data_IF_437426037432
#
_entry.id   IF_437426037432
#
_cell.length_a   1.000
_cell.length_b   1.000
_cell.length_c   1.000
_cell.angle_alpha   90.00
_cell.angle_beta   90.00
_cell.angle_gamma   90.00
#
_symmetry.space_group_name_H-M   'P 1'
#
loop_
_entity.id
_entity.type
_entity.pdbx_description
1 polymer ?
#
# COMPACT_ATOMS: atom_id res chain seq x y z
N UNK A 1 -7.13 -37.84 -4.42
CA UNK A 1 -7.89 -36.44 -4.51
C UNK A 1 -7.96 -36.73 -6.29
N UNK A 2 -8.86 -36.19 -6.39
CA UNK A 2 -9.50 -36.73 -7.76
C UNK A 2 -9.23 -35.71 -9.03
N UNK A 3 -9.24 -36.23 -10.08
CA UNK A 3 -8.75 -35.28 -11.40
C UNK A 3 -9.37 -33.88 -10.83
N UNK A 4 -10.44 -33.18 -11.12
CA UNK A 4 -11.26 -32.29 -11.13
C UNK A 4 -10.69 -31.60 -10.03
N UNK A 5 -10.15 -32.09 -8.70
CA UNK A 5 -9.40 -31.19 -7.95
C UNK A 5 -7.94 -30.83 -7.75
N UNK A 6 -7.39 -31.92 -8.71
CA UNK A 6 -6.21 -31.13 -9.31
C UNK A 6 -6.06 -30.46 -10.20
N UNK A 7 -7.28 -29.91 -11.14
CA UNK A 7 -7.50 -28.99 -11.88
C UNK A 7 -8.05 -27.46 -11.50
N UNK A 8 -8.66 -27.53 -10.59
CA UNK A 8 -9.36 -26.52 -9.49
C UNK A 8 -8.33 -26.31 -9.10
N UNK A 9 -7.21 -26.83 -8.25
CA UNK A 9 -5.97 -26.45 -7.46
C UNK A 9 -5.13 -25.66 -8.68
N UNK A 10 -4.62 -26.60 -9.75
CA UNK A 10 -4.19 -25.86 -10.50
C UNK A 10 -4.49 -24.52 -11.18
N UNK A 11 -5.99 -24.21 -11.52
CA UNK A 11 -6.31 -23.17 -11.97
C UNK A 11 -5.79 -22.04 -10.71
N UNK A 12 -6.13 -22.28 -9.50
CA UNK A 12 -6.46 -21.30 -8.06
C UNK A 12 -4.86 -20.93 -8.17
N UNK A 13 -3.82 -21.66 -8.48
CA UNK A 13 -2.28 -21.65 -8.43
C UNK A 13 -2.08 -20.84 -9.60
N UNK A 14 -2.57 -21.12 -10.98
CA UNK A 14 -1.59 -20.30 -12.01
C UNK A 14 -2.58 -18.65 -11.79
N UNK A 15 -3.90 -18.70 -11.30
CA UNK A 15 -4.93 -17.33 -11.11
C UNK A 15 -3.89 -16.62 -10.20
N UNK A 16 -3.70 -17.14 -8.77
CA UNK A 16 -2.41 -16.77 -8.12
C UNK A 16 -1.60 -16.08 -8.16
N UNK A 17 -0.48 -16.71 -9.06
CA UNK A 17 0.74 -16.18 -9.38
C UNK A 17 0.99 -15.38 -10.71
N UNK A 18 -0.61 -14.85 -11.62
CA UNK A 18 -0.65 -14.39 -12.43
C UNK A 18 -1.09 -12.86 -11.41
N UNK A 19 -2.02 -12.64 -10.36
CA UNK A 19 -2.17 -11.68 -9.62
C UNK A 19 -1.16 -11.05 -9.11
N UNK A 20 -0.10 -12.18 -8.83
CA UNK A 20 1.08 -11.43 -8.12
C UNK A 20 2.10 -10.81 -8.87
N UNK A 21 2.50 -11.10 -9.79
CA UNK A 21 3.21 -10.47 -11.29
C UNK A 21 2.20 -9.66 -11.51
N UNK A 22 1.20 -9.36 -11.82
CA UNK A 22 0.47 -7.92 -11.80
C UNK A 22 0.58 -7.25 -10.82
N UNK A 23 0.46 -7.68 -9.66
CA UNK A 23 0.91 -6.67 -8.54
C UNK A 23 2.18 -6.34 -8.30
N UNK A 24 3.05 -6.78 -8.36
CA UNK A 24 4.54 -6.70 -8.83
C UNK A 24 4.41 -5.31 -9.59
N UNK A 25 4.12 -5.98 -10.66
CA UNK A 25 3.90 -4.87 -12.37
C UNK A 25 3.82 -3.83 -12.09
N UNK A 26 2.58 -3.89 -11.07
CA UNK A 26 2.16 -2.10 -10.64
C UNK A 26 2.77 -1.47 -9.86
N UNK A 27 3.66 -2.36 -8.57
CA UNK A 27 4.79 -1.80 -7.71
C UNK A 27 5.84 -1.55 -8.55
N UNK A 28 6.57 -2.25 -9.52
CA UNK A 28 7.81 -1.38 -10.16
C UNK A 28 6.94 -0.22 -11.11
N UNK A 29 6.11 -0.47 -11.60
CA UNK A 29 5.62 1.12 -12.40
C UNK A 29 5.20 2.12 -11.23
N UNK A 30 5.26 1.60 -10.11
CA UNK A 30 5.10 3.28 -8.94
C UNK A 30 6.38 4.06 -8.87
N UNK A 31 6.93 2.91 -8.61
CA UNK A 31 8.86 2.23 -8.20
C UNK A 31 9.35 3.56 -9.13
N UNK A 32 9.48 3.20 -10.17
CA UNK A 32 10.11 3.59 -11.42
C UNK A 32 9.46 5.31 -11.82
N UNK A 33 8.03 5.69 -11.70
CA UNK A 33 8.13 6.95 -11.42
C UNK A 33 7.80 7.45 -10.23
N UNK A 34 8.32 7.01 -9.19
CA UNK A 34 8.25 8.23 -7.90
C UNK A 34 10.05 9.36 -8.40
N UNK A 35 9.59 10.32 -7.57
CA UNK A 35 9.99 11.62 -7.69
C UNK A 35 11.43 10.83 -6.98
N UNK A 36 12.72 11.36 -7.55
CA UNK A 36 14.51 10.99 -7.05
C UNK A 36 14.70 11.57 -6.10
N UNK A 37 13.94 12.92 -5.89
CA UNK A 37 14.40 13.99 -5.42
C UNK A 37 13.64 13.50 -3.74
N UNK A 38 12.64 13.30 -3.85
CA UNK A 38 12.27 12.16 -2.35
C UNK A 38 13.18 10.95 -2.28
N UNK A 39 12.77 10.12 -2.91
CA UNK A 39 12.82 8.64 -2.81
C UNK A 39 14.25 8.20 -4.04
N UNK A 40 15.30 8.78 -3.35
CA UNK A 40 16.69 8.55 -4.32
C UNK A 40 16.85 6.23 -4.30
N UNK A 41 16.25 6.05 -3.20
CA UNK A 41 16.47 4.59 -3.12
C UNK A 41 15.26 3.73 -3.81
N UNK A 42 14.51 4.11 -4.16
CA UNK A 42 13.63 3.64 -5.43
C UNK A 42 14.08 2.73 -6.42
N UNK A 43 15.34 3.30 -7.19
CA UNK A 43 15.58 2.50 -8.22
C UNK A 43 16.42 1.07 -7.65
N UNK A 44 16.88 1.28 -6.67
CA UNK A 44 17.48 0.22 -6.15
C UNK A 44 16.17 -0.98 -5.39
N UNK A 45 15.43 -1.00 -5.31
CA UNK A 45 13.87 -1.74 -4.99
C UNK A 45 14.72 -3.59 -5.08
N UNK A 46 14.73 -4.35 -4.60
CA UNK A 46 15.31 -5.55 -4.55
C UNK A 46 14.08 -6.50 -3.37
N UNK A 47 13.90 -7.72 -4.01
CA UNK A 47 12.79 -8.63 -3.56
C UNK A 47 13.10 -8.67 -1.76
N UNK A 48 13.69 -7.90 -1.38
CA UNK A 48 13.94 -7.71 0.34
C UNK A 48 12.73 -6.80 0.77
N UNK A 49 12.29 -5.39 -0.22
CA UNK A 49 11.82 -4.48 -0.07
C UNK A 49 10.03 -4.74 0.23
N UNK A 50 9.66 -6.30 -0.51
CA UNK A 50 8.40 -6.68 -0.57
C UNK A 50 8.43 -6.96 1.21
N UNK A 51 7.14 -7.56 1.41
CA UNK A 51 6.77 -7.96 2.65
C UNK A 51 5.10 -8.59 2.54
N UNK A 52 5.10 -9.93 3.46
CA UNK A 52 4.15 -9.95 3.73
C UNK A 52 4.05 -10.99 4.52
N UNK A 53 2.85 -11.54 5.52
CA UNK A 53 2.47 -12.41 6.80
C UNK A 53 2.87 -13.50 6.31
N UNK A 54 4.12 -14.14 6.84
CA UNK A 54 4.26 -15.49 6.89
C UNK A 54 3.48 -16.52 7.69
N UNK A 55 2.24 -17.11 7.36
CA UNK A 55 1.39 -17.83 7.83
C UNK A 55 1.64 -19.46 8.47
N UNK A 56 1.86 -19.49 9.51
CA UNK A 56 2.23 -20.77 9.87
C UNK A 56 1.98 -22.36 9.73
N UNK A 57 0.47 -22.08 8.78
CA UNK A 57 -0.36 -23.49 8.30
C UNK A 57 -1.19 -23.05 7.57
N UNK A 58 -0.66 -23.98 6.48
CA UNK A 58 -1.57 -24.29 5.26
C UNK A 58 -0.96 -23.20 3.99
N UNK A 59 -0.83 -23.41 2.94
CA UNK A 59 -0.71 -22.73 1.47
C UNK A 59 -1.80 -22.08 1.97
N UNK A 60 -1.96 -20.86 1.98
CA UNK A 60 -3.25 -19.70 2.18
C UNK A 60 -2.95 -18.59 1.69
N UNK A 61 -3.50 -17.67 1.02
CA UNK A 61 -3.11 -16.29 0.55
C UNK A 61 -3.33 -15.44 1.66
N UNK A 62 -1.78 -14.50 1.92
CA UNK A 62 -2.00 -13.76 2.76
C UNK A 62 -2.93 -12.66 2.76
N UNK A 63 -3.66 -12.02 3.85
CA UNK A 63 -4.17 -11.11 3.43
C UNK A 63 -3.61 -9.82 3.01
N UNK A 64 -2.43 -9.51 2.91
CA UNK A 64 -1.92 -8.00 2.15
C UNK A 64 -0.53 -8.17 2.25
N UNK A 65 -0.08 -7.41 0.73
CA UNK A 65 1.23 -7.75 0.29
C UNK A 65 1.45 -6.34 0.58
N UNK A 66 3.00 -5.89 0.70
CA UNK A 66 3.01 -4.61 1.18
C UNK A 66 4.84 -4.64 0.34
N UNK A 67 4.48 -3.12 -0.50
CA UNK A 67 6.21 -2.54 -1.19
C UNK A 67 6.53 -1.29 -0.21
N UNK A 68 7.54 -1.25 0.35
CA UNK A 68 7.95 -0.29 1.09
C UNK A 68 9.11 -0.17 0.77
N UNK A 69 9.17 1.85 0.99
CA UNK A 69 10.22 2.42 0.05
C UNK A 69 10.91 3.27 1.39
N UNK A 70 12.48 3.30 1.03
CA UNK A 70 12.49 4.33 1.87
C UNK A 70 13.30 5.94 1.33
N UNK A 71 12.81 6.91 1.60
CA UNK A 71 12.92 8.28 1.55
C UNK A 71 14.03 9.16 1.96
N UNK A 72 14.59 9.95 1.69
CA UNK A 72 15.17 10.68 2.66
C UNK A 72 14.58 11.37 3.68
N UNK A 73 13.20 12.13 3.76
CA UNK A 73 12.75 12.58 5.05
C UNK A 73 11.47 11.77 5.39
N UNK A 74 11.03 10.74 4.44
CA UNK A 74 9.55 9.95 4.46
C UNK A 74 9.72 8.47 4.16
N UNK A 75 9.08 7.77 4.60
CA UNK A 75 8.78 6.63 4.25
C UNK A 75 7.51 6.18 3.66
N UNK A 76 7.95 5.20 2.71
CA UNK A 76 6.82 5.25 1.91
C UNK A 76 6.37 3.15 1.81
N UNK A 77 4.62 3.63 2.42
CA UNK A 77 4.08 1.82 2.90
C UNK A 77 3.33 2.03 1.34
N UNK A 78 2.96 0.85 0.35
CA UNK A 78 2.18 0.82 -0.54
C UNK A 78 1.73 -1.01 -0.17
N UNK A 79 0.40 -1.07 0.29
CA UNK A 79 -0.34 -2.54 0.60
C UNK A 79 -1.72 -2.41 -0.59
N UNK A 80 -1.36 -3.71 -0.88
CA UNK A 80 -2.52 -4.41 -1.16
C UNK A 80 -3.58 -4.98 -0.28
N UNK A 81 -4.14 -4.92 -0.03
CA UNK A 81 -4.92 -5.14 0.76
C UNK A 81 -6.01 -6.51 0.08
N UNK A 82 -5.84 -7.56 0.41
CA UNK A 82 -6.81 -8.89 -0.67
C UNK A 82 -7.98 -9.01 0.86
N UNK A 83 -7.95 -9.08 1.99
CA UNK A 83 -8.62 -9.03 3.14
C UNK A 83 -9.32 -7.98 3.19
N UNK A 84 -10.31 -7.60 3.32
CA UNK A 84 -10.99 -6.23 3.43
C UNK A 84 -11.30 -6.27 5.09
N UNK A 85 -11.00 -7.82 5.74
CA UNK A 85 -11.39 -7.99 6.62
C UNK A 85 -10.36 -7.25 7.96
N UNK A 86 -9.05 -6.46 7.10
CA UNK A 86 -7.75 -5.73 7.68
C UNK A 86 -8.53 -4.01 8.03
N UNK A 87 -9.65 -3.88 7.07
CA UNK A 87 -10.21 -2.42 7.12
C UNK A 87 -10.94 -2.07 8.02
N UNK A 88 -10.68 -1.08 8.46
CA UNK A 88 -11.99 -0.99 9.96
C UNK A 88 -13.44 -0.56 9.46
N UNK A 89 -14.29 -0.90 9.51
CA UNK A 89 -15.37 -0.74 9.69
C UNK A 89 -16.15 0.95 9.52
N UNK A 90 -15.41 1.35 10.46
CA UNK A 90 -15.63 2.58 11.09
C UNK A 90 -14.25 3.54 11.07
N UNK A 91 -13.40 3.01 9.70
CA UNK A 91 -11.88 3.69 9.15
C UNK A 91 -12.26 4.56 8.49
N UNK A 92 -11.28 4.84 7.86
CA UNK A 92 -10.94 6.11 6.97
C UNK A 92 -10.99 5.56 5.45
N UNK A 93 -10.90 4.02 5.18
CA UNK A 93 -10.93 3.77 4.03
C UNK A 93 -12.85 3.11 3.44
N UNK A 94 -12.89 2.87 2.46
CA UNK A 94 -13.79 1.81 2.23
C UNK A 94 -13.51 0.47 2.22
N UNK A 95 -14.46 -0.55 2.44
CA UNK A 95 -14.19 -2.10 3.02
C UNK A 95 -14.09 -2.96 1.59
N UNK A 96 -13.34 -2.88 1.18
CA UNK A 96 -12.98 -3.36 -0.25
C UNK A 96 -10.94 -3.98 -0.32
N UNK A 97 -11.22 -5.19 -1.35
CA UNK A 97 -9.64 -5.47 -1.95
C UNK A 97 -8.96 -3.93 -2.53
N UNK A 98 -8.19 -3.34 -2.17
CA UNK A 98 -7.49 -2.05 -2.91
C UNK A 98 -5.82 -1.96 -2.42
N UNK A 99 -5.13 -1.12 -3.37
CA UNK A 99 -4.12 -0.94 -2.95
C UNK A 99 -4.12 0.64 -1.72
N UNK A 100 -3.90 0.54 -0.56
CA UNK A 100 -3.30 1.84 0.27
C UNK A 100 -2.11 2.16 0.19
N UNK A 101 -2.26 3.70 -0.05
CA UNK A 101 -0.54 3.98 0.14
C UNK A 101 -0.64 4.80 1.39
N UNK A 102 0.43 4.86 2.07
CA UNK A 102 0.83 5.55 3.60
C UNK A 102 2.18 5.99 3.23
N UNK A 103 1.84 7.24 2.86
CA UNK A 103 3.58 8.21 3.39
C UNK A 103 3.88 8.98 5.17
N UNK A 104 4.46 8.62 5.02
CA UNK A 104 5.04 9.03 6.88
C UNK A 104 5.99 9.52 6.62
N UNK A 105 6.22 10.36 8.09
CA UNK A 105 7.34 11.22 8.38
C UNK A 105 8.79 10.38 9.15
N UNK A 106 8.72 9.11 8.75
CA UNK A 106 9.14 8.11 9.78
C UNK A 106 10.14 7.48 8.57
N UNK A 107 11.45 8.21 7.67
CA UNK A 107 11.97 7.57 6.47
C UNK A 107 12.97 6.23 6.80
N UNK A 108 13.14 6.20 8.12
CA UNK A 108 14.28 4.56 8.09
C UNK A 108 13.42 3.40 9.15
N UNK A 109 12.11 4.01 9.10
CA UNK A 109 10.93 2.97 9.75
C UNK A 109 9.93 2.36 8.82
N UNK A 110 10.11 2.67 7.59
CA UNK A 110 9.32 1.73 6.57
C UNK A 110 9.09 0.41 6.71
N UNK A 111 10.06 -0.30 7.39
CA UNK A 111 9.76 -1.54 7.07
C UNK A 111 8.63 -2.17 8.60
N UNK A 112 8.13 -1.03 9.57
CA UNK A 112 7.27 -1.12 10.22
C UNK A 112 5.72 -1.58 9.91
N UNK A 113 5.49 -1.96 8.99
CA UNK A 113 3.90 -2.47 8.76
C UNK A 113 3.18 -2.57 9.56
N UNK A 114 3.22 -3.03 10.48
CA UNK A 114 2.16 -3.21 11.79
C UNK A 114 1.93 -2.15 12.15
N UNK A 115 3.44 -1.71 12.96
CA UNK A 115 3.14 -0.43 13.44
C UNK A 115 2.26 1.29 12.69
N UNK A 116 2.81 0.82 11.55
CA UNK A 116 2.39 2.26 10.94
C UNK A 116 0.94 2.14 9.54
N UNK A 117 1.49 1.21 8.57
CA UNK A 117 0.27 1.05 7.87
C UNK A 117 -0.93 0.34 8.20
N UNK A 118 -0.60 -0.86 8.54
CA UNK A 118 -1.70 -1.48 9.58
C UNK A 118 -2.01 -0.92 10.57
N UNK A 119 -2.01 0.10 11.31
CA UNK A 119 -2.93 1.02 12.64
C UNK A 119 -3.59 1.62 11.70
N UNK A 120 -2.82 2.36 10.41
CA UNK A 120 -3.44 3.35 9.87
C UNK A 120 -4.65 2.84 9.22
N UNK A 121 -4.85 1.57 8.62
CA UNK A 121 -5.92 1.05 8.15
C UNK A 121 -6.73 0.09 8.96
N UNK A 122 -6.15 -0.01 10.37
CA UNK A 122 -7.29 -0.74 10.93
C UNK A 122 -8.12 0.53 12.08
N UNK A 123 -7.87 1.82 11.51
CA UNK A 123 -8.09 2.89 12.46
C UNK A 123 -7.62 2.76 13.89
N UNK A 124 -6.31 2.32 14.07
CA UNK A 124 -5.97 1.83 15.38
C UNK A 124 -4.77 3.38 15.36
N UNK A 125 -5.02 3.78 17.12
CA UNK A 125 -3.62 4.39 17.47
C UNK A 125 -3.42 5.75 16.59
N UNK A 126 -4.56 6.07 16.00
CA UNK A 126 -3.89 6.96 14.61
C UNK A 126 -5.13 8.55 15.20
N UNK A 127 -5.17 9.63 14.93
CA UNK A 127 -5.67 10.74 15.08
C UNK A 127 -5.78 11.37 13.61
N UNK A 128 -6.68 11.71 13.19
CA UNK A 128 -7.50 12.82 12.05
C UNK A 128 -7.37 13.93 12.32
N UNK A 129 -5.93 14.73 11.41
CA UNK A 129 -6.35 16.11 11.35
C UNK A 129 -7.17 16.38 10.45
N UNK A 130 -7.26 16.02 9.25
CA UNK A 130 -7.61 16.29 7.93
C UNK A 130 -8.30 15.25 6.71
N UNK A 131 -9.13 15.24 5.78
CA UNK A 131 -9.31 14.78 5.19
C UNK A 131 -10.12 15.33 3.80
N UNK A 132 -9.05 15.62 2.76
CA UNK A 132 -10.19 16.33 1.30
C UNK A 132 -9.65 15.24 0.67
N UNK A 133 -10.12 15.34 -0.42
CA UNK A 133 -10.05 14.40 -2.01
C UNK A 133 -9.93 13.14 -1.68
N UNK A 134 -10.35 12.58 -0.16
CA UNK A 134 -10.26 11.13 -0.25
C UNK A 134 -8.43 11.10 0.30
N UNK A 135 -7.74 11.73 0.09
CA UNK A 135 -6.88 11.77 1.27
C UNK A 135 -6.86 12.21 2.45
N UNK A 136 -5.98 11.45 3.32
CA UNK A 136 -6.63 11.52 5.04
C UNK A 136 -5.13 11.90 5.67
N UNK A 137 -4.86 13.17 6.32
CA UNK A 137 -3.79 13.07 7.19
C UNK A 137 -3.93 13.12 8.24
N UNK A 138 -2.85 12.77 9.01
CA UNK A 138 -3.32 12.34 10.67
C UNK A 138 -1.77 12.04 11.23
N UNK A 139 -2.00 11.81 12.77
CA UNK A 139 -0.71 11.40 13.17
C UNK A 139 -0.82 9.78 13.63
N UNK A 140 -0.03 8.82 13.69
CA UNK A 140 0.53 7.73 14.69
C UNK A 140 0.56 8.11 15.94
N UNK A 141 0.13 7.28 16.70
CA UNK A 141 -0.26 7.78 18.15
C UNK A 141 0.60 6.36 18.95
N UNK A 142 1.43 5.23 18.05
CA UNK A 142 1.68 4.39 18.11
C UNK A 142 3.14 4.11 19.29
N UNK A 143 3.67 3.13 19.33
CA UNK A 143 5.40 2.82 19.59
C UNK A 143 6.30 4.27 18.74
N UNK A 144 5.82 4.15 17.72
CA UNK A 144 6.94 4.50 16.53
C UNK A 144 6.03 5.90 15.92
N UNK A 145 5.59 7.24 16.78
CA UNK A 145 4.81 7.99 16.41
C UNK A 145 5.32 8.89 14.88
N UNK A 146 4.50 9.10 14.31
CA UNK A 146 4.48 9.89 13.37
C UNK A 146 3.16 10.64 12.55
N UNK A 147 3.58 11.56 11.70
CA UNK A 147 2.75 11.68 10.63
C UNK A 147 2.30 11.46 9.60
N UNK A 148 1.32 11.38 8.94
CA UNK A 148 1.40 10.47 7.83
C UNK A 148 -0.22 11.20 6.89
N UNK A 149 0.23 10.86 5.49
CA UNK A 149 -0.92 11.08 4.65
C UNK A 149 -1.23 9.66 4.34
N UNK A 150 -2.36 9.21 3.80
CA UNK A 150 -2.86 8.24 2.99
C UNK A 150 -4.01 8.10 2.41
N UNK A 151 -4.29 7.54 1.75
CA UNK A 151 -5.40 7.64 0.26
C UNK A 151 -5.27 5.71 -0.27
N UNK A 152 -6.29 5.34 -0.79
CA UNK A 152 -7.16 4.38 -1.33
C UNK A 152 -7.04 4.52 -2.29
N UNK A 153 -6.74 2.98 -3.60
CA UNK A 153 -7.00 2.57 -4.78
C UNK A 153 -7.75 1.42 -5.23
N UNK A 154 -8.86 1.47 -5.50
CA UNK A 154 -9.42 0.38 -5.63
C UNK A 154 -9.27 -0.55 -7.13
N UNK A 155 -8.60 -1.70 -6.62
CA UNK A 155 -7.87 -2.38 -7.31
C UNK A 155 -8.54 -2.73 -9.13
N UNK A 156 -10.35 -2.19 -8.98
CA UNK A 156 -10.53 -2.96 -10.05
C UNK A 156 -10.17 -1.64 -11.22
N UNK A 157 -9.68 -0.48 -10.80
CA UNK A 157 -8.86 0.73 -11.49
C UNK A 157 -7.84 0.16 -12.54
N UNK A 158 -7.66 -0.98 -12.04
CA UNK A 158 -6.54 -2.12 -12.89
C UNK A 158 -7.13 -2.93 -13.59
N UNK A 159 -7.85 -3.26 -14.07
CA UNK A 159 -8.78 -4.32 -15.05
C UNK A 159 -9.50 -3.40 -16.11
N UNK A 160 -8.89 -4.17 -17.58
CA UNK A 160 -9.15 -4.03 -18.41
C UNK A 160 -8.99 -2.35 -19.15
N UNK A 161 -7.44 -2.25 -19.29
CA UNK A 161 -7.22 -0.84 -19.33
C UNK A 161 -5.67 -1.31 -20.35
N UNK A 162 -5.69 -0.75 -21.32
CA UNK A 162 -4.81 -0.56 -22.55
C UNK A 162 -3.33 0.42 -22.02
N UNK A 163 -3.81 1.31 -21.02
CA UNK A 163 -2.11 2.06 -20.27
C UNK A 163 -2.17 1.76 -18.57
N UNK A 164 -1.60 0.60 -18.09
CA UNK A 164 -1.72 0.87 -16.53
C UNK A 164 -0.79 2.12 -16.44
N UNK A 165 0.58 2.24 -16.91
CA UNK A 165 1.41 3.02 -16.73
C UNK A 165 0.42 4.41 -16.29
N UNK A 166 -0.05 4.77 -17.20
CA UNK A 166 -0.44 6.41 -16.92
C UNK A 166 -2.06 6.15 -15.99
N UNK A 167 -2.54 4.80 -15.65
CA UNK A 167 -3.72 5.04 -14.11
C UNK A 167 -2.80 5.04 -13.25
N UNK A 168 -1.41 4.18 -12.89
CA UNK A 168 -0.36 4.33 -11.95
C UNK A 168 -0.20 5.62 -12.21
N UNK A 169 0.07 6.21 -13.10
CA UNK A 169 1.08 7.86 -12.75
C UNK A 169 -0.05 9.13 -12.26
N UNK A 170 -1.81 8.93 -12.94
CA UNK A 170 -2.44 9.47 -11.99
C UNK A 170 -3.16 9.15 -10.68
N UNK A 171 -3.29 7.92 -10.21
CA UNK A 171 -4.39 7.87 -9.19
C UNK A 171 -3.12 7.12 -7.96
N UNK A 172 -1.83 7.14 -8.36
CA UNK A 172 -0.73 6.60 -7.14
C UNK A 172 -0.03 7.99 -7.29
N UNK A 173 0.87 7.60 -8.42
CA UNK A 173 2.20 8.76 -8.75
C UNK A 173 2.17 10.28 -8.34
N UNK A 174 1.00 10.87 -8.99
CA UNK A 174 0.80 12.34 -9.23
C UNK A 174 -0.27 12.97 -7.41
N UNK A 175 -0.47 11.89 -6.83
CA UNK A 175 -1.18 12.19 -5.76
C UNK A 175 -0.05 12.14 -4.50
N UNK A 176 1.07 11.55 -4.67
CA UNK A 176 2.14 11.36 -3.56
C UNK A 176 3.17 12.26 -3.62
N UNK A 177 3.28 12.51 -5.50
CA UNK A 177 4.14 14.28 -5.20
C UNK A 177 3.61 15.41 -4.83
N UNK A 178 2.32 15.79 -5.41
CA UNK A 178 0.90 16.92 -4.92
C UNK A 178 1.59 17.00 -3.67
N UNK A 179 1.30 15.84 -3.00
CA UNK A 179 1.49 16.17 -1.11
C UNK A 179 2.54 16.03 -0.70
N UNK A 180 3.66 15.53 -1.17
CA UNK A 180 5.17 15.86 -0.96
C UNK A 180 5.43 16.99 -0.91
N UNK A 181 5.05 17.93 -2.06
CA UNK A 181 5.32 19.20 -2.30
C UNK A 181 4.12 20.12 -1.57
N UNK A 182 3.34 19.67 -0.87
CA UNK A 182 2.43 20.43 -0.34
C UNK A 182 3.09 20.14 1.44
N UNK A 183 3.37 19.71 1.74
CA UNK A 183 4.01 19.31 2.99
C UNK A 183 2.55 18.24 3.97
N UNK A 184 3.15 18.23 4.99
CA UNK A 184 1.69 18.02 6.12
C UNK A 184 0.94 19.25 6.65
N UNK A 185 -0.03 19.20 6.47
CA UNK A 185 -1.16 20.33 6.76
C UNK A 185 -0.91 20.33 7.91
N UNK A 186 -0.11 22.09 8.99
CA UNK A 186 -0.60 22.02 10.23
C UNK A 186 -1.83 21.99 10.89
N UNK A 187 -1.58 21.54 11.82
CA UNK A 187 -3.07 21.16 12.79
C UNK A 187 -3.51 22.13 12.74
N UNK A 188 -5.31 22.66 12.67
CA UNK A 188 -6.21 23.11 12.51
C UNK A 188 -6.37 23.65 14.01
N UNK A 189 -6.04 24.75 14.73
CA UNK A 189 -5.57 26.02 15.80
C UNK A 189 -7.03 25.70 16.27
#
# INVERSE_FOLDING_TARGET
>A
MKEQDRARFRANIDWFNQFFDGMRSIYEMIVNQLPTEFFPAASLVTSEKYYFPRLKAVPSIPPYYALLVEGLKHGLQILTIIDAGLIARNGFFIREPSIIIVLHSQAHKNSWVDEIGLNVISNRKVELIHKADGIIWGHIKAKIPADFFAFQVALDKFSDIDNTQEVVRQNIVHPIQENLRKGFPNPTA
#
